data_IF_810835765196
#
_entry.id   IF_810835765196
#
_cell.length_a   1.000
_cell.length_b   1.000
_cell.length_c   1.000
_cell.angle_alpha   90.00
_cell.angle_beta   90.00
_cell.angle_gamma   90.00
#
_symmetry.space_group_name_H-M   'P 1'
#
loop_
_entity.id
_entity.type
_entity.pdbx_description
1 polymer ?
#
# COMPACT_ATOMS: atom_id res chain seq x y z
N UNK A 1 27.04 18.15 -4.52
CA UNK A 1 26.13 17.29 -4.65
C UNK A 1 26.17 16.34 -3.72
N UNK A 2 24.99 16.10 -3.05
CA UNK A 2 24.97 15.06 -1.47
C UNK A 2 24.28 13.75 -2.46
N UNK A 3 25.65 12.78 -2.32
CA UNK A 3 25.06 11.49 -2.85
C UNK A 3 24.82 10.69 -1.65
N UNK A 4 23.24 10.38 -1.52
CA UNK A 4 22.64 9.94 -0.70
C UNK A 4 22.04 8.46 -1.16
N UNK A 5 23.33 8.04 -0.84
CA UNK A 5 23.85 6.22 -0.86
C UNK A 5 24.38 5.72 0.59
N UNK A 6 23.63 4.59 0.65
CA UNK A 6 24.35 4.09 2.03
C UNK A 6 25.51 3.31 1.55
N UNK A 7 26.40 4.15 2.43
CA UNK A 7 28.29 3.88 1.44
C UNK A 7 28.36 2.43 2.14
N UNK A 8 27.45 1.62 3.21
CA UNK A 8 27.91 0.72 4.24
C UNK A 8 27.62 -0.73 3.53
N UNK A 9 27.02 -0.31 2.98
CA UNK A 9 26.19 -2.01 1.61
C UNK A 9 26.18 -1.48 0.18
N UNK A 10 26.86 -2.91 -0.28
CA UNK A 10 26.13 -2.81 -1.63
C UNK A 10 25.27 -2.16 -2.12
N UNK A 11 24.93 -1.63 -3.64
CA UNK A 11 23.18 -1.81 -3.96
C UNK A 11 22.81 -2.59 -4.03
N UNK A 12 23.31 -3.65 -4.03
CA UNK A 12 21.90 -5.20 -4.17
C UNK A 12 21.72 -5.42 -2.73
N UNK A 13 22.70 -5.60 -1.79
CA UNK A 13 22.45 -6.18 -0.33
C UNK A 13 21.41 -4.75 0.07
N UNK A 14 21.25 -3.34 0.02
CA UNK A 14 20.28 -2.09 -0.30
C UNK A 14 19.17 -2.46 -0.27
N UNK A 15 19.08 -2.94 -1.34
CA UNK A 15 17.88 -3.67 -2.30
C UNK A 15 17.09 -4.78 -1.26
N UNK A 16 18.02 -5.76 -1.25
CA UNK A 16 17.48 -6.75 -0.48
C UNK A 16 16.83 -6.18 0.84
N UNK A 17 17.60 -5.72 1.56
CA UNK A 17 17.08 -4.98 2.88
C UNK A 17 16.23 -3.93 3.09
N UNK A 18 15.82 -3.18 2.00
CA UNK A 18 14.96 -2.27 1.48
C UNK A 18 13.47 -3.16 1.40
N UNK A 19 13.89 -4.13 0.37
CA UNK A 19 12.47 -5.16 0.36
C UNK A 19 12.07 -5.70 1.59
N UNK A 20 12.87 -6.07 2.57
CA UNK A 20 12.53 -6.59 3.60
C UNK A 20 11.61 -5.71 4.73
N UNK A 21 12.44 -4.20 4.80
CA UNK A 21 11.40 -2.68 5.62
C UNK A 21 10.45 -2.74 4.87
N UNK A 22 10.26 -3.02 3.10
CA UNK A 22 9.24 -2.27 3.02
C UNK A 22 8.12 -2.84 3.23
N UNK A 23 7.95 -4.10 3.88
CA UNK A 23 6.86 -4.97 4.22
C UNK A 23 6.25 -4.31 5.15
N UNK A 24 6.79 -3.68 6.39
CA UNK A 24 6.38 -3.20 7.82
C UNK A 24 6.25 -1.71 7.42
N UNK A 25 7.01 -0.92 6.31
CA UNK A 25 6.44 0.42 5.85
C UNK A 25 5.21 0.51 5.39
N UNK A 26 4.52 -0.29 4.66
CA UNK A 26 3.57 -0.05 3.32
C UNK A 26 2.05 -0.99 4.00
N UNK A 27 2.13 -1.58 5.21
CA UNK A 27 1.14 -1.80 5.84
C UNK A 27 1.33 -1.26 7.35
N UNK A 28 2.29 -0.10 7.44
CA UNK A 28 1.69 0.47 8.85
C UNK A 28 0.27 1.63 8.62
N UNK A 29 -0.60 0.36 9.31
CA UNK A 29 -1.76 1.25 9.63
C UNK A 29 -1.44 1.62 10.82
N UNK A 30 -2.38 3.26 11.19
CA UNK A 30 -2.10 3.87 12.21
C UNK A 30 -2.87 2.80 13.47
N UNK A 31 -2.30 2.39 13.90
CA UNK A 31 -2.53 1.58 15.11
C UNK A 31 -3.45 1.72 16.03
N UNK A 32 -3.28 3.20 16.13
CA UNK A 32 -3.86 3.72 17.44
C UNK A 32 -5.08 5.19 16.75
N UNK A 33 -6.32 5.04 16.68
CA UNK A 33 -7.48 6.20 17.39
C UNK A 33 -6.63 6.76 18.27
N UNK A 34 -7.63 7.78 18.50
CA UNK A 34 -7.71 9.23 20.01
C UNK A 34 -8.13 8.24 20.97
N UNK A 35 -8.38 8.46 21.91
CA UNK A 35 -8.66 7.60 23.00
C UNK A 35 -10.07 7.77 23.67
N UNK A 36 -10.85 8.68 22.76
CA UNK A 36 -12.15 9.13 22.41
C UNK A 36 -12.87 9.16 21.51
N UNK A 37 -12.19 8.31 20.40
CA UNK A 37 -12.81 7.68 19.19
C UNK A 37 -12.77 6.29 19.32
N UNK A 38 -13.45 5.21 18.57
CA UNK A 38 -13.40 4.31 18.07
C UNK A 38 -13.19 4.47 16.32
N UNK A 39 -11.64 3.54 16.32
CA UNK A 39 -11.84 3.32 14.77
C UNK A 39 -12.36 3.37 13.80
N UNK A 40 -12.14 3.52 12.88
CA UNK A 40 -13.53 3.19 11.55
C UNK A 40 -12.65 1.46 11.26
N UNK A 41 -14.07 1.05 10.76
CA UNK A 41 -13.35 -0.75 10.47
C UNK A 41 -12.67 -0.34 9.51
N UNK A 42 -11.53 -1.35 9.12
CA UNK A 42 -10.73 -1.51 8.12
C UNK A 42 -10.91 -2.34 7.07
N UNK A 43 -10.89 -2.83 6.01
CA UNK A 43 -11.23 -3.90 4.98
C UNK A 43 -10.44 -4.78 5.38
N UNK A 44 -10.81 -5.61 5.20
CA UNK A 44 -9.70 -7.27 5.53
C UNK A 44 -10.13 -7.72 4.07
N UNK A 45 -9.48 -9.32 4.29
CA UNK A 45 -9.80 -10.23 3.35
C UNK A 45 -10.73 -11.04 3.56
N UNK A 46 -11.57 -11.01 4.55
CA UNK A 46 -12.53 -11.47 4.87
C UNK A 46 -13.80 -11.02 4.36
N UNK A 47 -13.95 -9.94 4.03
CA UNK A 47 -14.61 -8.60 3.88
C UNK A 47 -15.49 -9.46 2.69
N UNK A 48 -16.74 -8.87 1.92
CA UNK A 48 -17.29 -9.04 1.21
C UNK A 48 -16.29 -7.92 0.07
N UNK A 49 -16.59 -8.57 -1.69
CA UNK A 49 -15.93 -7.50 -2.58
C UNK A 49 -16.81 -6.69 -2.76
N UNK A 50 -17.89 -5.96 -2.44
CA UNK A 50 -18.53 -4.68 -2.35
C UNK A 50 -18.12 -4.03 -1.20
N UNK A 51 -18.19 -4.64 -0.29
CA UNK A 51 -17.37 -3.93 0.86
C UNK A 51 -15.49 -3.30 0.84
N UNK A 52 -15.32 -4.25 0.17
CA UNK A 52 -13.81 -3.68 -0.42
C UNK A 52 -14.17 -2.65 -1.49
N UNK A 53 -14.58 -2.70 -2.49
CA UNK A 53 -15.07 -2.00 -3.89
C UNK A 53 -15.48 -0.19 -2.91
N UNK A 54 -16.48 -0.37 -2.12
CA UNK A 54 -16.61 0.90 -1.43
C UNK A 54 -15.65 1.54 -0.36
N UNK A 55 -14.64 0.59 0.39
CA UNK A 55 -13.72 1.69 0.64
C UNK A 55 -12.39 1.96 -0.47
N UNK A 56 -12.19 1.23 -1.75
CA UNK A 56 -11.60 2.37 -2.97
C UNK A 56 -12.33 2.42 -3.98
N UNK A 57 -12.46 3.88 -3.83
CA UNK A 57 -13.59 4.59 -4.36
C UNK A 57 -12.73 5.06 -5.80
N UNK A 58 -11.16 4.59 -6.24
CA UNK A 58 -10.29 5.32 -6.98
C UNK A 58 -10.27 3.75 -8.14
N UNK A 59 -10.01 2.72 -7.64
CA UNK A 59 -9.66 1.76 -8.47
C UNK A 59 -10.93 1.54 -10.09
N UNK A 60 -11.86 2.28 -10.03
CA UNK A 60 -12.93 1.99 -11.30
C UNK A 60 -12.55 2.93 -12.21
N UNK A 61 -11.58 4.01 -12.25
CA UNK A 61 -11.09 5.14 -13.11
C UNK A 61 -10.61 4.08 -14.36
N UNK A 62 -10.29 3.06 -14.35
CA UNK A 62 -9.00 2.33 -14.92
C UNK A 62 -9.65 1.38 -16.22
N UNK A 63 -10.86 0.86 -16.03
CA UNK A 63 -11.70 -0.59 -16.97
C UNK A 63 -12.48 0.29 -17.59
N UNK A 64 -12.13 1.69 -18.29
CA UNK A 64 -13.23 2.46 -19.21
C UNK A 64 -12.50 2.10 -20.66
N UNK A 65 -11.37 1.86 -21.70
CA UNK A 65 -11.31 1.86 -22.39
C UNK A 65 -10.28 0.81 -23.46
N UNK A 66 -11.11 -0.23 -24.38
CA UNK A 66 -10.90 -0.88 -25.67
C UNK A 66 -12.16 -1.95 -25.78
N UNK A 67 -13.46 -0.87 -26.13
CA UNK A 67 -13.73 -1.29 -27.76
C UNK A 67 -13.14 -0.88 -29.00
N UNK A 68 -12.91 -2.39 -29.54
CA UNK A 68 -13.30 -2.87 -30.98
C UNK A 68 -12.50 -4.14 -31.78
N UNK A 69 -12.67 -4.73 -32.45
CA UNK A 69 -11.93 -5.52 -33.55
C UNK A 69 -11.71 -6.93 -33.36
N UNK A 70 -11.76 -7.41 -34.02
CA UNK A 70 -13.22 -8.46 -34.63
C UNK A 70 -13.33 -9.91 -34.60
#
# INVERSE_FOLDING_TARGET
>A
MAERGNTTHGRRLDEEMKQETEGLTKNTIPDHAEEWRQPEPMPDDTDSGEVQDAMEPNRTAETGESGRNS
#
